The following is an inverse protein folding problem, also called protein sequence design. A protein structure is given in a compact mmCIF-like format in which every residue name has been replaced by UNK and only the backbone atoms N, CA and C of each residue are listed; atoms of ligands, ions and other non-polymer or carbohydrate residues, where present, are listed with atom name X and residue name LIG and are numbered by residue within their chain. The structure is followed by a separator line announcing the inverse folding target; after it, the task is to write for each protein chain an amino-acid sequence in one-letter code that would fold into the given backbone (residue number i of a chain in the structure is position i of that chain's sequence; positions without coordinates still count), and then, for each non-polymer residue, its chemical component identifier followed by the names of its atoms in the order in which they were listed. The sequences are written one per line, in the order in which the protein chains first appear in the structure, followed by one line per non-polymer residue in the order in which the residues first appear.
data_IF_449373842117
#
_entry.id   IF_449373842117
#
_cell.length_a   1.000
_cell.length_b   1.000
_cell.length_c   1.000
_cell.angle_alpha   90.00
_cell.angle_beta   90.00
_cell.angle_gamma   90.00
#
_symmetry.space_group_name_H-M   'P 1'
#
loop_
_entity.id
_entity.type
_entity.pdbx_description
1 polymer ?
2 water ?
#
# COMPACT_ATOMS: atom_id res chain seq x y z
N UNK A 5 20.40 1.37 -4.80
CA UNK A 5 18.92 1.27 -4.75
C UNK A 5 18.45 0.68 -3.42
N UNK A 6 19.25 -0.23 -2.86
CA UNK A 6 18.91 -0.88 -1.60
C UNK A 6 18.51 0.04 -0.47
N UNK A 7 19.34 1.02 -0.11
CA UNK A 7 19.00 1.92 0.99
C UNK A 7 17.62 2.53 0.79
N UNK A 8 17.35 2.92 -0.45
CA UNK A 8 16.08 3.53 -0.77
C UNK A 8 14.93 2.54 -0.55
N UNK A 9 15.13 1.30 -0.97
CA UNK A 9 14.13 0.27 -0.82
C UNK A 9 13.97 -0.10 0.66
N UNK A 10 15.09 -0.33 1.33
CA UNK A 10 15.08 -0.67 2.74
C UNK A 10 14.40 0.44 3.52
N UNK A 11 14.70 1.69 3.17
CA UNK A 11 14.11 2.83 3.85
C UNK A 11 12.60 2.89 3.67
N UNK A 12 12.19 2.82 2.42
CA UNK A 12 10.78 2.90 2.09
C UNK A 12 9.96 1.73 2.68
N UNK A 13 10.48 0.52 2.57
CA UNK A 13 9.72 -0.62 3.02
C UNK A 13 9.84 -1.12 4.46
N UNK A 14 10.92 -0.80 5.15
CA UNK A 14 11.04 -1.27 6.52
C UNK A 14 10.33 -0.30 7.45
N UNK A 15 10.12 0.92 6.98
CA UNK A 15 9.43 1.90 7.79
C UNK A 15 7.93 1.59 7.77
N UNK A 16 7.16 2.35 8.52
CA UNK A 16 5.73 2.11 8.55
C UNK A 16 5.01 2.90 7.49
N UNK A 17 3.68 2.81 7.56
CA UNK A 17 2.79 3.49 6.64
C UNK A 17 1.76 4.17 7.51
N UNK A 18 0.97 5.05 6.92
CA UNK A 18 -0.07 5.76 7.65
C UNK A 18 -1.40 5.09 7.39
N UNK A 19 -2.16 4.87 8.45
CA UNK A 19 -3.46 4.25 8.28
C UNK A 19 -4.43 5.17 8.94
N UNK A 20 -5.47 5.57 8.21
CA UNK A 20 -6.49 6.46 8.74
C UNK A 20 -7.78 5.89 8.21
N UNK A 21 -8.81 5.87 9.04
CA UNK A 21 -10.09 5.37 8.57
C UNK A 21 -11.11 6.48 8.65
N UNK A 22 -12.07 6.46 7.74
CA UNK A 22 -13.13 7.45 7.72
C UNK A 22 -12.67 8.88 7.66
N UNK A 23 -11.67 9.15 6.84
CA UNK A 23 -11.20 10.51 6.68
C UNK A 23 -12.19 11.16 5.72
N UNK A 24 -12.29 12.47 5.76
CA UNK A 24 -13.23 13.13 4.89
C UNK A 24 -12.52 13.83 3.76
N UNK A 25 -13.09 13.71 2.57
CA UNK A 25 -12.54 14.35 1.39
C UNK A 25 -12.87 15.83 1.41
N UNK A 26 -11.82 16.65 1.39
CA UNK A 26 -11.96 18.10 1.36
C UNK A 26 -11.95 18.50 -0.09
N UNK A 27 -11.00 17.96 -0.84
CA UNK A 27 -10.87 18.29 -2.25
C UNK A 27 -10.30 17.16 -3.07
N UNK A 28 -10.69 17.12 -4.32
CA UNK A 28 -10.23 16.10 -5.22
C UNK A 28 -10.20 16.71 -6.61
N UNK A 29 -9.01 17.09 -7.05
CA UNK A 29 -8.88 17.66 -8.39
C UNK A 29 -7.44 17.80 -8.82
N UNK A 30 -7.27 17.77 -10.14
CA UNK A 30 -5.97 17.92 -10.79
C UNK A 30 -4.91 16.91 -10.33
N UNK A 31 -5.34 15.67 -10.08
CA UNK A 31 -4.43 14.61 -9.66
C UNK A 31 -4.09 14.52 -8.18
N UNK A 32 -4.70 15.35 -7.34
CA UNK A 32 -4.42 15.29 -5.91
C UNK A 32 -5.69 15.40 -5.07
N UNK A 33 -5.59 14.96 -3.82
CA UNK A 33 -6.70 14.98 -2.89
C UNK A 33 -6.25 15.64 -1.62
N UNK A 34 -7.14 16.41 -1.01
CA UNK A 34 -6.85 17.03 0.26
C UNK A 34 -7.90 16.34 1.15
N UNK A 35 -7.43 15.65 2.17
CA UNK A 35 -8.29 14.87 3.05
C UNK A 35 -8.12 15.25 4.51
N UNK A 36 -9.23 15.27 5.24
CA UNK A 36 -9.22 15.60 6.63
C UNK A 36 -9.32 14.30 7.41
N UNK A 37 -8.29 13.99 8.17
CA UNK A 37 -8.27 12.76 8.98
C UNK A 37 -8.89 13.00 10.36
N UNK A 38 -9.44 11.95 10.96
CA UNK A 38 -10.08 12.05 12.28
C UNK A 38 -9.16 12.53 13.41
N UNK A 39 -7.85 12.47 13.22
CA UNK A 39 -6.96 12.96 14.27
C UNK A 39 -6.71 14.46 14.08
N UNK A 40 -7.40 15.05 13.10
CA UNK A 40 -7.25 16.46 12.82
C UNK A 40 -6.18 16.81 11.80
N UNK A 41 -5.39 15.83 11.37
CA UNK A 41 -4.35 16.10 10.40
C UNK A 41 -4.94 16.22 8.99
N UNK A 42 -4.21 16.89 8.10
CA UNK A 42 -4.65 17.07 6.72
C UNK A 42 -3.71 16.31 5.84
N UNK A 43 -4.25 15.47 4.98
CA UNK A 43 -3.43 14.71 4.07
C UNK A 43 -3.56 15.28 2.66
N UNK A 44 -2.42 15.53 2.03
CA UNK A 44 -2.39 16.00 0.65
C UNK A 44 -1.82 14.78 -0.08
N UNK A 45 -2.66 14.11 -0.85
CA UNK A 45 -2.25 12.88 -1.52
C UNK A 45 -2.27 13.01 -3.01
N UNK A 46 -1.18 12.60 -3.64
CA UNK A 46 -1.09 12.65 -5.08
C UNK A 46 -1.42 11.30 -5.68
N UNK A 47 -1.95 11.37 -6.90
CA UNK A 47 -2.35 10.21 -7.66
C UNK A 47 -1.81 10.42 -9.05
N UNK A 48 -0.56 9.97 -9.29
CA UNK A 48 0.13 10.10 -10.57
C UNK A 48 -0.31 9.18 -11.70
N UNK A 49 -0.98 8.09 -11.35
CA UNK A 49 -1.39 7.13 -12.36
C UNK A 49 -2.65 7.48 -13.11
N UNK A 50 -2.61 7.43 -14.45
CA UNK A 50 -3.81 7.74 -15.21
C UNK A 50 -4.87 6.65 -15.04
N UNK A 51 -4.49 5.54 -14.42
CA UNK A 51 -5.39 4.42 -14.24
C UNK A 51 -6.04 4.38 -12.88
N UNK A 52 -5.58 5.23 -11.97
CA UNK A 52 -6.12 5.24 -10.63
C UNK A 52 -6.44 6.66 -10.23
N UNK A 53 -7.70 7.04 -10.40
CA UNK A 53 -8.13 8.38 -10.04
C UNK A 53 -9.35 8.21 -9.18
N UNK A 54 -9.20 8.39 -7.86
CA UNK A 54 -10.31 8.26 -6.91
C UNK A 54 -11.42 9.22 -7.29
N UNK A 55 -12.64 8.71 -7.40
CA UNK A 55 -13.77 9.54 -7.78
C UNK A 55 -14.50 10.17 -6.62
N UNK A 56 -13.99 9.99 -5.40
CA UNK A 56 -14.65 10.56 -4.21
C UNK A 56 -14.78 12.08 -4.29
N UNK A 57 -15.96 12.59 -3.96
CA UNK A 57 -16.17 14.02 -4.01
C UNK A 57 -16.11 14.61 -2.62
N UNK A 58 -16.22 15.93 -2.53
CA UNK A 58 -16.15 16.65 -1.26
C UNK A 58 -17.15 16.08 -0.23
N UNK A 59 -16.67 15.85 0.97
CA UNK A 59 -17.54 15.32 2.00
C UNK A 59 -17.61 13.81 2.07
N UNK A 60 -17.26 13.10 1.00
CA UNK A 60 -17.30 11.63 1.05
C UNK A 60 -16.24 11.10 2.04
N UNK A 61 -16.49 9.93 2.62
CA UNK A 61 -15.54 9.35 3.56
C UNK A 61 -14.63 8.35 2.85
N UNK A 62 -13.36 8.32 3.24
CA UNK A 62 -12.39 7.41 2.63
C UNK A 62 -11.44 6.87 3.69
N UNK A 63 -10.76 5.79 3.35
CA UNK A 63 -9.76 5.19 4.22
C UNK A 63 -8.42 5.46 3.54
N UNK A 64 -7.39 5.67 4.34
CA UNK A 64 -6.03 5.91 3.85
C UNK A 64 -5.09 4.81 4.36
N UNK A 65 -4.33 4.22 3.45
CA UNK A 65 -3.33 3.20 3.77
C UNK A 65 -2.28 3.67 2.80
N UNK A 66 -1.48 4.61 3.28
CA UNK A 66 -0.54 5.29 2.42
C UNK A 66 0.85 5.58 2.98
N UNK A 67 1.73 6.07 2.11
CA UNK A 67 3.11 6.37 2.49
C UNK A 67 3.41 7.84 2.24
N UNK A 68 4.22 8.43 3.12
CA UNK A 68 4.62 9.82 3.04
C UNK A 68 5.78 9.95 2.09
N UNK A 69 5.74 10.96 1.24
CA UNK A 69 6.82 11.18 0.29
C UNK A 69 7.67 12.37 0.70
N UNK A 70 7.25 13.07 1.74
CA UNK A 70 7.96 14.24 2.26
C UNK A 70 7.73 14.23 3.76
N UNK A 71 8.46 15.08 4.47
CA UNK A 71 8.28 15.18 5.91
C UNK A 71 7.02 15.98 6.20
N UNK A 72 6.20 15.46 7.11
CA UNK A 72 4.98 16.11 7.50
C UNK A 72 5.36 17.42 8.19
N UNK A 73 4.52 18.42 8.01
CA UNK A 73 4.74 19.73 8.56
C UNK A 73 3.69 20.05 9.62
N UNK A 74 4.14 20.59 10.74
CA UNK A 74 3.25 20.97 11.83
C UNK A 74 3.02 22.45 11.62
N UNK A 75 1.85 22.82 11.14
CA UNK A 75 1.56 24.22 10.88
C UNK A 75 1.41 25.10 12.13
N UNK A 76 1.36 26.41 11.88
CA UNK A 76 1.20 27.41 12.92
C UNK A 76 -0.19 27.30 13.52
N UNK A 77 -1.08 26.62 12.81
CA UNK A 77 -2.45 26.40 13.27
C UNK A 77 -2.53 25.16 14.15
N UNK A 78 -1.39 24.51 14.38
CA UNK A 78 -1.35 23.30 15.20
C UNK A 78 -1.77 22.04 14.45
N UNK A 79 -1.87 22.16 13.14
CA UNK A 79 -2.29 21.05 12.30
C UNK A 79 -1.13 20.38 11.60
N UNK A 80 -1.16 19.06 11.55
CA UNK A 80 -0.13 18.31 10.85
C UNK A 80 -0.62 18.16 9.41
N UNK A 81 0.29 18.35 8.46
CA UNK A 81 -0.04 18.19 7.06
C UNK A 81 0.89 17.09 6.57
N UNK A 82 0.30 16.04 6.01
CA UNK A 82 1.04 14.89 5.51
C UNK A 82 1.03 14.97 4.00
N UNK A 83 2.13 14.53 3.40
CA UNK A 83 2.30 14.53 1.95
C UNK A 83 2.50 13.09 1.62
N UNK A 84 1.44 12.50 1.09
CA UNK A 84 1.39 11.09 0.80
C UNK A 84 1.10 10.80 -0.66
N UNK A 85 1.20 9.53 -1.03
CA UNK A 85 0.95 9.14 -2.39
C UNK A 85 0.07 7.90 -2.42
N UNK A 86 -1.01 7.99 -3.19
CA UNK A 86 -1.94 6.88 -3.40
C UNK A 86 -2.59 6.36 -2.10
N UNK A 87 -3.15 5.15 -2.16
CA UNK A 87 -3.75 4.53 -0.99
C UNK A 87 -5.05 5.07 -0.43
N UNK A 88 -5.95 5.50 -1.31
CA UNK A 88 -7.25 6.03 -0.93
C UNK A 88 -8.30 5.07 -1.47
N UNK A 89 -9.09 4.52 -0.55
CA UNK A 89 -10.12 3.53 -0.88
C UNK A 89 -11.41 3.87 -0.16
N UNK A 90 -12.49 3.17 -0.50
CA UNK A 90 -13.76 3.37 0.19
C UNK A 90 -13.58 2.87 1.62
N UNK A 91 -14.62 3.00 2.43
CA UNK A 91 -14.53 2.60 3.83
C UNK A 91 -15.08 1.22 4.16
N UNK A 92 -15.49 0.45 3.17
CA UNK A 92 -16.07 -0.88 3.41
C UNK A 92 -15.15 -1.87 4.13
N UNK A 93 -15.66 -2.47 5.20
CA UNK A 93 -14.90 -3.43 5.98
C UNK A 93 -15.57 -4.80 5.89
N UNK A 94 -14.74 -5.83 5.83
CA UNK A 94 -15.21 -7.21 5.74
C UNK A 94 -15.86 -7.59 7.07
N UNK A 95 -16.78 -8.57 7.05
CA UNK A 95 -17.47 -9.03 8.26
C UNK A 95 -16.46 -9.35 9.36
N UNK A 96 -15.38 -10.02 8.97
CA UNK A 96 -14.31 -10.38 9.89
C UNK A 96 -13.00 -10.34 9.11
N UNK A 97 -11.88 -10.03 9.78
CA UNK A 97 -10.58 -9.97 9.12
C UNK A 97 -10.27 -11.31 8.46
N UNK A 98 -9.63 -11.28 7.29
CA UNK A 98 -9.30 -12.49 6.57
C UNK A 98 -7.81 -12.60 6.32
N UNK A 99 -7.34 -13.83 6.11
CA UNK A 99 -5.94 -14.08 5.85
C UNK A 99 -5.75 -14.15 4.35
N UNK A 100 -4.90 -13.28 3.83
CA UNK A 100 -4.60 -13.27 2.41
C UNK A 100 -3.56 -14.34 2.17
N UNK A 101 -3.77 -15.18 1.15
CA UNK A 101 -2.85 -16.27 0.81
C UNK A 101 -1.50 -15.79 0.26
N UNK A 102 -0.50 -15.64 1.13
CA UNK A 102 0.83 -15.22 0.70
C UNK A 102 1.84 -16.37 0.74
N UNK A 103 2.29 -16.81 -0.43
CA UNK A 103 3.28 -17.89 -0.52
C UNK A 103 4.60 -17.26 -0.93
N UNK A 104 5.65 -17.52 -0.16
CA UNK A 104 6.97 -16.96 -0.39
C UNK A 104 8.07 -17.98 -0.69
N UNK A 105 8.91 -17.67 -1.68
CA UNK A 105 10.05 -18.50 -2.06
C UNK A 105 11.28 -17.61 -1.95
N UNK A 106 12.34 -18.15 -1.37
CA UNK A 106 13.60 -17.42 -1.23
C UNK A 106 14.62 -18.35 -1.85
N UNK A 107 15.20 -17.91 -2.96
CA UNK A 107 16.20 -18.70 -3.67
C UNK A 107 15.65 -20.06 -4.06
N UNK A 108 14.41 -20.06 -4.55
CA UNK A 108 13.75 -21.28 -4.99
C UNK A 108 13.00 -22.08 -3.94
N UNK A 109 13.36 -21.93 -2.67
CA UNK A 109 12.69 -22.70 -1.64
C UNK A 109 11.59 -21.97 -0.89
N UNK A 110 10.47 -22.67 -0.65
CA UNK A 110 9.35 -22.09 0.08
C UNK A 110 9.84 -21.61 1.44
N UNK A 111 9.25 -20.52 1.91
CA UNK A 111 9.63 -19.92 3.16
C UNK A 111 8.37 -19.52 3.94
N UNK A 112 8.10 -20.23 5.05
CA UNK A 112 6.92 -19.95 5.88
C UNK A 112 6.91 -18.54 6.45
N UNK A 113 5.70 -17.98 6.53
CA UNK A 113 5.47 -16.62 7.02
C UNK A 113 5.50 -16.52 8.53
N UNK A 114 5.64 -15.28 9.01
CA UNK A 114 5.66 -14.96 10.44
C UNK A 114 5.22 -13.50 10.56
N UNK A 115 4.13 -13.29 11.28
CA UNK A 115 3.55 -11.96 11.51
C UNK A 115 2.86 -11.37 10.28
N UNK A 116 2.18 -12.20 9.50
CA UNK A 116 1.44 -11.76 8.31
C UNK A 116 0.04 -11.39 8.80
N UNK A 117 -0.23 -10.10 9.00
CA UNK A 117 -1.53 -9.61 9.48
C UNK A 117 -2.73 -9.95 8.62
N UNK A 118 -3.88 -10.00 9.27
CA UNK A 118 -5.14 -10.28 8.59
C UNK A 118 -5.61 -8.95 8.04
N UNK A 119 -6.52 -9.00 7.08
CA UNK A 119 -7.03 -7.78 6.47
C UNK A 119 -8.54 -7.65 6.68
N UNK A 120 -8.96 -6.46 7.06
CA UNK A 120 -10.36 -6.16 7.29
C UNK A 120 -10.98 -5.23 6.24
N UNK A 121 -10.20 -4.74 5.29
CA UNK A 121 -10.80 -3.86 4.30
C UNK A 121 -11.24 -4.61 3.07
N UNK A 122 -12.41 -4.24 2.55
CA UNK A 122 -12.93 -4.87 1.35
C UNK A 122 -11.97 -4.51 0.21
N UNK A 123 -11.63 -3.24 0.07
CA UNK A 123 -10.73 -2.89 -1.01
C UNK A 123 -9.44 -2.26 -0.55
N UNK A 124 -8.37 -2.59 -1.26
CA UNK A 124 -7.08 -2.02 -0.95
C UNK A 124 -6.42 -1.60 -2.25
N UNK A 125 -5.68 -0.51 -2.19
CA UNK A 125 -4.92 -0.03 -3.33
C UNK A 125 -3.82 -1.05 -3.54
N UNK A 126 -3.43 -1.23 -4.80
CA UNK A 126 -2.37 -2.15 -5.16
C UNK A 126 -1.06 -1.71 -4.48
N UNK A 127 -0.84 -0.40 -4.38
CA UNK A 127 0.37 0.10 -3.72
C UNK A 127 0.38 -0.25 -2.23
N UNK A 128 -0.80 -0.29 -1.62
CA UNK A 128 -0.88 -0.65 -0.22
C UNK A 128 -0.47 -2.12 -0.08
N UNK A 129 -1.01 -2.96 -0.96
CA UNK A 129 -0.70 -4.38 -0.95
C UNK A 129 0.79 -4.55 -1.17
N UNK A 130 1.34 -3.78 -2.10
CA UNK A 130 2.76 -3.84 -2.35
C UNK A 130 3.55 -3.55 -1.09
N UNK A 131 3.26 -2.45 -0.39
CA UNK A 131 4.04 -2.19 0.82
C UNK A 131 3.79 -3.21 1.95
N UNK A 132 2.56 -3.69 2.06
CA UNK A 132 2.27 -4.68 3.10
C UNK A 132 3.12 -5.93 2.82
N UNK A 133 3.13 -6.36 1.56
CA UNK A 133 3.90 -7.53 1.18
C UNK A 133 5.40 -7.38 1.43
N UNK A 134 6.00 -6.35 0.83
CA UNK A 134 7.43 -6.14 0.99
C UNK A 134 7.82 -5.89 2.43
N UNK A 135 6.96 -5.21 3.19
CA UNK A 135 7.26 -4.98 4.58
C UNK A 135 7.40 -6.33 5.27
N UNK A 136 6.48 -7.24 4.96
CA UNK A 136 6.52 -8.59 5.51
C UNK A 136 7.81 -9.25 5.06
N UNK A 137 8.12 -9.13 3.77
CA UNK A 137 9.34 -9.71 3.24
C UNK A 137 10.63 -9.17 3.91
N UNK A 138 10.66 -7.88 4.21
CA UNK A 138 11.86 -7.33 4.83
C UNK A 138 11.97 -7.68 6.31
N UNK A 139 10.85 -7.69 7.01
CA UNK A 139 10.90 -8.00 8.43
C UNK A 139 11.13 -9.48 8.74
N UNK A 140 10.53 -10.38 7.97
CA UNK A 140 10.68 -11.80 8.26
C UNK A 140 11.52 -12.64 7.30
N UNK A 141 11.70 -12.17 6.08
CA UNK A 141 12.50 -12.92 5.11
C UNK A 141 13.81 -12.23 4.74
N UNK A 142 14.09 -11.10 5.39
CA UNK A 142 15.34 -10.39 5.16
C UNK A 142 15.54 -9.65 3.85
N UNK A 143 14.44 -9.38 3.14
CA UNK A 143 14.52 -8.66 1.87
C UNK A 143 15.24 -7.32 2.11
N UNK A 144 16.22 -7.01 1.25
CA UNK A 144 17.02 -5.78 1.34
C UNK A 144 17.98 -5.76 2.54
N UNK A 145 17.93 -6.79 3.38
CA UNK A 145 18.80 -6.88 4.55
C UNK A 145 20.13 -7.57 4.25
N UNK A 146 20.20 -8.28 3.14
CA UNK A 146 21.44 -8.95 2.77
C UNK A 146 21.59 -8.93 1.25
N UNK A 147 22.84 -8.98 0.80
CA UNK A 147 23.18 -8.93 -0.62
C UNK A 147 22.61 -10.05 -1.48
N UNK A 148 22.15 -11.13 -0.85
CA UNK A 148 21.56 -12.23 -1.60
C UNK A 148 20.02 -12.13 -1.65
N UNK A 149 19.47 -11.01 -1.19
CA UNK A 149 18.02 -10.81 -1.20
C UNK A 149 17.73 -9.35 -1.55
N UNK A 150 17.92 -9.00 -2.81
CA UNK A 150 17.70 -7.62 -3.22
C UNK A 150 16.74 -7.51 -4.40
N UNK A 151 16.25 -8.66 -4.85
CA UNK A 151 15.36 -8.69 -5.98
C UNK A 151 14.29 -9.75 -5.85
N UNK A 152 13.56 -9.97 -6.93
CA UNK A 152 12.49 -10.94 -6.93
C UNK A 152 11.24 -10.22 -7.41
N UNK A 153 10.08 -10.67 -6.95
CA UNK A 153 8.82 -10.07 -7.37
C UNK A 153 7.70 -10.59 -6.50
N UNK A 154 6.56 -9.91 -6.59
CA UNK A 154 5.36 -10.39 -5.95
C UNK A 154 4.33 -10.38 -7.07
N UNK A 155 3.39 -11.30 -7.00
CA UNK A 155 2.37 -11.45 -8.01
C UNK A 155 1.07 -11.82 -7.32
N UNK A 156 0.02 -11.08 -7.63
CA UNK A 156 -1.30 -11.32 -7.09
C UNK A 156 -2.15 -11.85 -8.22
N UNK A 157 -2.73 -13.02 -8.03
CA UNK A 157 -3.62 -13.54 -9.05
C UNK A 157 -5.04 -13.45 -8.51
N UNK A 158 -5.92 -12.80 -9.26
CA UNK A 158 -7.30 -12.67 -8.84
C UNK A 158 -8.08 -13.95 -9.16
N UNK A 159 -9.28 -14.07 -8.61
CA UNK A 159 -10.11 -15.25 -8.85
C UNK A 159 -10.39 -15.42 -10.33
N UNK A 160 -10.70 -14.32 -11.02
CA UNK A 160 -10.97 -14.40 -12.44
C UNK A 160 -9.68 -14.62 -13.24
N UNK A 161 -8.56 -14.75 -12.54
CA UNK A 161 -7.30 -14.97 -13.22
C UNK A 161 -6.44 -13.76 -13.58
N UNK A 162 -6.97 -12.54 -13.46
CA UNK A 162 -6.17 -11.36 -13.77
C UNK A 162 -5.02 -11.29 -12.78
N UNK A 163 -3.88 -10.72 -13.19
CA UNK A 163 -2.72 -10.63 -12.30
C UNK A 163 -2.13 -9.23 -12.13
N UNK A 164 -1.42 -9.07 -11.03
CA UNK A 164 -0.73 -7.83 -10.70
C UNK A 164 0.63 -8.31 -10.26
N UNK A 165 1.67 -7.61 -10.69
CA UNK A 165 3.04 -8.00 -10.37
C UNK A 165 3.86 -6.78 -10.05
N UNK A 166 4.92 -6.97 -9.29
CA UNK A 166 5.78 -5.87 -8.95
C UNK A 166 7.18 -6.41 -8.78
N UNK A 167 8.14 -5.71 -9.37
CA UNK A 167 9.55 -6.07 -9.28
C UNK A 167 10.10 -5.60 -7.93
N UNK A 168 10.72 -6.51 -7.20
CA UNK A 168 11.25 -6.19 -5.88
C UNK A 168 12.54 -5.38 -5.89
N UNK A 169 13.19 -5.31 -7.04
CA UNK A 169 14.43 -4.56 -7.14
C UNK A 169 14.15 -3.09 -7.36
N UNK A 170 12.92 -2.74 -7.71
CA UNK A 170 12.56 -1.34 -7.97
C UNK A 170 11.47 -0.93 -7.01
N UNK A 171 11.32 0.37 -6.82
CA UNK A 171 10.27 0.88 -5.97
C UNK A 171 8.98 0.67 -6.76
N UNK A 172 7.86 0.55 -6.06
CA UNK A 172 6.59 0.30 -6.72
C UNK A 172 6.28 1.32 -7.83
N UNK A 173 5.68 0.86 -8.91
CA UNK A 173 5.34 1.77 -9.99
C UNK A 173 4.02 2.48 -9.77
N UNK A 174 4.10 3.54 -8.98
CA UNK A 174 2.94 4.36 -8.68
C UNK A 174 2.39 5.02 -9.94
N UNK A 175 3.29 5.33 -10.88
CA UNK A 175 2.90 5.99 -12.12
C UNK A 175 1.95 5.20 -13.01
N UNK A 176 1.91 3.88 -12.84
CA UNK A 176 1.02 3.05 -13.65
C UNK A 176 0.03 2.28 -12.78
N UNK A 177 -0.04 2.64 -11.51
CA UNK A 177 -0.94 1.93 -10.60
C UNK A 177 -2.38 1.77 -11.09
N UNK A 178 -2.87 0.54 -10.99
CA UNK A 178 -4.24 0.24 -11.38
C UNK A 178 -5.18 0.57 -10.22
N UNK A 179 -6.50 0.58 -10.47
CA UNK A 179 -7.46 0.89 -9.41
C UNK A 179 -7.42 -0.17 -8.30
N UNK A 180 -7.88 0.19 -7.09
CA UNK A 180 -7.91 -0.71 -5.93
C UNK A 180 -8.68 -2.00 -6.22
N UNK A 181 -8.30 -3.08 -5.56
CA UNK A 181 -8.96 -4.36 -5.78
C UNK A 181 -9.68 -4.85 -4.51
N UNK A 182 -10.68 -5.71 -4.70
CA UNK A 182 -11.42 -6.29 -3.58
C UNK A 182 -10.54 -7.43 -3.14
N UNK A 183 -10.01 -7.35 -1.92
CA UNK A 183 -9.10 -8.39 -1.47
C UNK A 183 -9.77 -9.73 -1.25
N UNK A 184 -11.09 -9.73 -1.09
CA UNK A 184 -11.80 -10.99 -0.92
C UNK A 184 -11.85 -11.69 -2.27
N UNK A 185 -11.31 -11.05 -3.31
CA UNK A 185 -11.31 -11.63 -4.64
C UNK A 185 -9.92 -12.06 -5.09
N UNK A 186 -8.96 -12.00 -4.17
CA UNK A 186 -7.61 -12.39 -4.48
C UNK A 186 -7.52 -13.90 -4.33
N UNK A 187 -7.02 -14.58 -5.36
CA UNK A 187 -6.86 -16.03 -5.31
C UNK A 187 -5.58 -16.31 -4.53
N UNK A 188 -4.46 -15.85 -5.07
CA UNK A 188 -3.17 -16.05 -4.41
C UNK A 188 -2.28 -14.84 -4.51
N UNK A 189 -1.29 -14.80 -3.63
CA UNK A 189 -0.28 -13.78 -3.62
C UNK A 189 0.98 -14.60 -3.44
N UNK A 190 1.91 -14.47 -4.37
CA UNK A 190 3.15 -15.19 -4.24
C UNK A 190 4.27 -14.22 -4.42
N UNK A 191 5.36 -14.49 -3.72
CA UNK A 191 6.53 -13.64 -3.76
C UNK A 191 7.76 -14.50 -3.79
N UNK A 192 8.70 -14.13 -4.66
CA UNK A 192 9.97 -14.84 -4.73
C UNK A 192 11.07 -13.81 -4.48
N UNK A 193 12.01 -14.14 -3.62
CA UNK A 193 13.13 -13.28 -3.32
C UNK A 193 14.36 -13.94 -3.97
N UNK A 194 15.15 -13.14 -4.67
CA UNK A 194 16.35 -13.61 -5.36
C UNK A 194 17.50 -12.67 -5.02
#
# INVERSE_FOLDING_TARGET
STNDNIKDLLDWYSSGSDTFTNSEVLDNSLGSMRIKNTDGSISLIIFPSPYYSPAFTKGEKVDLNTKRIKKSQHTSEGTWIHFQISGVTNTEKLPTPIELPLKVKVHGKDSPLKYWPKFDKKQLAISTLDFKIRHQLTQTHGLYRSSDKTGGYWKITMNDGSTYQSDLSKKFEYNTEKPPINIDEIKTIEAEIN
#
